data_IF_620000726981
#
_entry.id   IF_620000726981
#
_cell.length_a   1.000
_cell.length_b   1.000
_cell.length_c   1.000
_cell.angle_alpha   90.00
_cell.angle_beta   90.00
_cell.angle_gamma   90.00
#
_symmetry.space_group_name_H-M   'P 1'
#
loop_
_entity.id
_entity.type
_entity.pdbx_description
1 polymer ?
#
# COMPACT_ATOMS: atom_id res chain seq x y z
N UNK A 1 34.96 -19.69 42.22
CA UNK A 1 33.58 -19.45 42.75
C UNK A 1 32.84 -18.53 42.12
N UNK A 2 31.58 -19.25 41.53
CA UNK A 2 30.98 -18.81 40.78
C UNK A 2 30.14 -18.00 41.80
N UNK A 3 29.38 -16.43 41.45
CA UNK A 3 28.53 -15.92 41.31
C UNK A 3 27.00 -16.19 41.14
N UNK A 4 26.75 -16.64 42.58
CA UNK A 4 25.14 -17.35 42.43
C UNK A 4 23.99 -15.70 42.25
N UNK A 5 23.69 -15.70 41.06
CA UNK A 5 22.72 -14.82 41.07
C UNK A 5 21.33 -15.48 41.06
N UNK A 6 20.30 -14.38 41.29
CA UNK A 6 18.97 -15.18 41.47
C UNK A 6 18.40 -15.39 40.32
N UNK A 7 18.13 -16.66 39.80
CA UNK A 7 17.63 -17.29 38.94
C UNK A 7 15.85 -17.29 39.07
N UNK A 8 15.70 -16.84 37.75
CA UNK A 8 13.88 -16.80 37.63
C UNK A 8 13.64 -17.95 36.77
N UNK A 9 12.62 -18.06 37.09
CA UNK A 9 11.83 -19.92 36.37
C UNK A 9 11.00 -19.07 36.03
N UNK A 10 9.97 -19.17 34.49
CA UNK A 10 9.14 -19.16 33.83
C UNK A 10 8.85 -20.63 33.73
N UNK A 11 7.33 -20.94 33.97
CA UNK A 11 6.24 -21.77 33.68
C UNK A 11 5.30 -21.42 32.66
N UNK A 12 5.29 -21.88 31.39
CA UNK A 12 4.15 -21.58 30.71
C UNK A 12 3.07 -23.16 30.98
N UNK A 13 2.18 -22.63 31.10
CA UNK A 13 0.61 -23.63 31.16
C UNK A 13 0.29 -23.89 30.31
N UNK A 14 0.22 -23.04 28.98
CA UNK A 14 -0.89 -22.79 27.78
C UNK A 14 -0.49 -22.85 26.62
N UNK A 15 0.92 -23.67 26.31
CA UNK A 15 1.68 -23.73 24.94
C UNK A 15 1.20 -24.92 24.66
N UNK A 16 0.66 -25.44 23.64
CA UNK A 16 0.46 -26.68 22.93
C UNK A 16 1.62 -27.15 22.94
N UNK A 17 1.68 -28.47 22.91
CA UNK A 17 3.11 -29.21 22.97
C UNK A 17 4.52 -28.49 21.55
N UNK A 18 5.24 -27.64 21.98
CA UNK A 18 6.11 -26.95 21.34
C UNK A 18 7.76 -28.18 21.32
N UNK A 19 7.96 -28.63 20.35
CA UNK A 19 9.00 -29.44 19.82
C UNK A 19 9.93 -28.68 20.10
N UNK A 20 10.56 -27.47 19.45
CA UNK A 20 11.83 -26.56 19.94
C UNK A 20 11.21 -24.61 20.42
N UNK A 21 11.64 -24.44 21.44
CA UNK A 21 11.64 -22.68 21.60
C UNK A 21 12.51 -22.43 21.65
N UNK A 22 13.23 -21.53 20.42
CA UNK A 22 14.85 -20.71 20.84
C UNK A 22 14.24 -19.50 20.84
N UNK A 23 14.71 -19.15 22.31
CA UNK A 23 14.32 -17.75 22.58
C UNK A 23 16.12 -16.79 22.06
N UNK A 24 15.57 -15.78 21.15
CA UNK A 24 16.68 -14.86 20.69
C UNK A 24 17.65 -14.54 21.33
N UNK A 25 16.11 -13.70 22.69
CA UNK A 25 17.09 -12.85 23.79
C UNK A 25 15.70 -12.65 24.91
N UNK A 26 16.51 -12.57 26.37
CA UNK A 26 15.31 -11.30 27.45
C UNK A 26 16.33 -10.04 27.24
N UNK A 27 15.62 -9.16 26.96
CA UNK A 27 15.84 -7.80 27.11
C UNK A 27 15.71 -6.55 28.68
N UNK A 28 16.05 -6.48 29.23
CA UNK A 28 16.20 -6.13 30.58
C UNK A 28 16.43 -4.27 31.14
N UNK A 29 15.57 -3.67 30.76
CA UNK A 29 15.87 -2.64 31.17
C UNK A 29 15.13 -2.01 31.92
N UNK A 30 16.12 -1.74 33.38
CA UNK A 30 15.95 -0.37 34.17
C UNK A 30 15.80 0.41 34.62
N UNK A 31 15.22 0.78 35.38
CA UNK A 31 14.73 1.91 35.70
C UNK A 31 15.97 3.75 35.56
N UNK A 32 17.08 3.11 35.76
CA UNK A 32 17.67 4.43 35.24
C UNK A 32 18.30 4.36 33.65
N UNK A 33 17.80 3.70 32.76
CA UNK A 33 18.49 3.59 31.38
C UNK A 33 19.19 2.70 30.43
N UNK A 34 19.84 1.94 32.00
CA UNK A 34 21.10 0.84 31.50
C UNK A 34 20.35 -0.04 30.78
N UNK A 35 20.32 -0.93 29.49
CA UNK A 35 19.85 -2.35 28.92
C UNK A 35 20.61 -2.79 29.39
N UNK A 36 20.54 -4.29 29.91
CA UNK A 36 20.92 -5.38 30.06
C UNK A 36 20.45 -6.35 29.13
N UNK A 37 21.19 -7.03 28.43
CA UNK A 37 21.00 -8.15 27.35
C UNK A 37 21.00 -9.36 27.82
N UNK A 38 20.66 -10.70 28.34
CA UNK A 38 20.81 -11.83 28.74
C UNK A 38 20.58 -12.74 27.64
N UNK A 39 21.49 -13.83 27.96
CA UNK A 39 21.00 -14.67 26.96
C UNK A 39 20.12 -15.99 27.44
N UNK A 40 19.12 -16.64 27.19
CA UNK A 40 18.14 -17.71 28.13
C UNK A 40 19.06 -18.81 28.58
N UNK A 41 19.69 -19.25 29.19
CA UNK A 41 20.61 -20.83 29.23
C UNK A 41 20.29 -22.05 29.15
N UNK A 42 18.85 -22.02 29.51
CA UNK A 42 18.30 -23.40 29.27
C UNK A 42 16.54 -23.55 28.51
N UNK A 43 16.51 -24.20 27.92
CA UNK A 43 14.91 -24.90 27.71
C UNK A 43 15.20 -25.98 28.37
N UNK A 44 14.31 -25.83 29.06
CA UNK A 44 13.57 -27.67 29.80
C UNK A 44 12.56 -28.68 28.48
N UNK A 45 12.55 -29.55 28.67
CA UNK A 45 11.44 -30.70 27.69
C UNK A 45 10.22 -30.23 28.56
N UNK A 46 9.93 -29.48 29.85
CA UNK A 46 8.40 -28.99 30.37
C UNK A 46 8.05 -27.82 29.95
N UNK A 47 8.71 -26.98 29.27
CA UNK A 47 8.71 -25.47 28.71
C UNK A 47 9.04 -24.07 30.12
N UNK A 48 9.94 -24.59 30.86
CA UNK A 48 9.93 -23.66 32.23
C UNK A 48 11.33 -23.39 30.92
N UNK A 49 11.53 -22.13 31.69
CA UNK A 49 12.84 -21.39 31.56
C UNK A 49 13.40 -20.50 32.44
N UNK A 50 14.94 -21.00 32.57
CA UNK A 50 15.40 -20.45 33.74
C UNK A 50 16.73 -19.18 33.28
N UNK A 51 16.80 -18.12 33.20
CA UNK A 51 17.91 -16.70 33.37
C UNK A 51 18.14 -16.29 34.00
N UNK A 52 19.48 -15.96 34.29
CA UNK A 52 20.27 -15.01 35.75
C UNK A 52 20.02 -13.66 35.40
N UNK A 53 19.13 -13.24 36.58
CA UNK A 53 19.20 -11.73 36.39
C UNK A 53 20.10 -11.38 38.06
N UNK A 54 20.66 -10.10 37.97
CA UNK A 54 21.27 -9.39 38.36
C UNK A 54 20.33 -8.70 39.43
N UNK A 55 21.15 -8.60 40.75
CA UNK A 55 20.24 -7.81 41.74
C UNK A 55 19.41 -6.50 41.22
N UNK A 56 18.76 -6.12 41.48
CA UNK A 56 18.31 -4.51 41.10
C UNK A 56 16.93 -4.33 41.45
N UNK A 57 16.86 -3.07 41.98
CA UNK A 57 15.50 -2.71 42.07
C UNK A 57 14.70 -2.11 41.21
N UNK A 58 13.48 -1.92 41.63
CA UNK A 58 12.53 -1.39 40.38
C UNK A 58 12.83 -1.75 39.09
N UNK A 59 13.21 -3.00 38.04
CA UNK A 59 13.39 -3.19 37.07
C UNK A 59 11.59 -3.48 36.65
N UNK A 60 11.59 -3.24 35.11
CA UNK A 60 10.50 -4.03 33.98
C UNK A 60 11.21 -5.17 33.59
N UNK A 61 11.19 -6.50 32.99
CA UNK A 61 11.47 -6.93 32.27
C UNK A 61 10.22 -7.33 31.57
N UNK A 62 10.99 -6.83 30.20
CA UNK A 62 10.35 -7.24 28.81
C UNK A 62 10.80 -8.74 28.34
N UNK A 63 10.13 -9.41 28.09
CA UNK A 63 10.36 -10.84 28.03
C UNK A 63 9.55 -11.47 26.03
N UNK A 64 10.66 -10.79 25.17
CA UNK A 64 10.07 -11.38 23.93
C UNK A 64 10.82 -12.96 23.77
N UNK A 65 9.57 -13.84 23.31
CA UNK A 65 9.65 -15.08 22.66
C UNK A 65 9.02 -15.09 21.04
N UNK A 66 10.38 -16.47 20.34
CA UNK A 66 9.69 -17.15 19.00
C UNK A 66 9.63 -18.38 19.56
N UNK A 67 8.37 -18.90 18.83
CA UNK A 67 8.20 -20.04 18.89
C UNK A 67 6.98 -20.37 17.49
N UNK A 68 7.64 -21.44 16.85
CA UNK A 68 6.89 -22.00 15.16
C UNK A 68 6.73 -21.03 14.38
N UNK A 69 7.50 -19.94 14.60
CA UNK A 69 7.62 -18.58 13.72
C UNK A 69 6.33 -17.52 14.63
N UNK A 70 6.09 -17.56 15.38
CA UNK A 70 5.20 -16.70 15.69
C UNK A 70 6.24 -16.02 17.11
N UNK A 71 6.14 -14.66 17.26
CA UNK A 71 6.26 -13.91 18.48
C UNK A 71 5.34 -14.06 19.93
N UNK A 72 5.96 -13.62 20.43
CA UNK A 72 5.15 -13.57 21.72
C UNK A 72 5.61 -12.69 22.72
N UNK A 73 5.53 -11.49 23.24
CA UNK A 73 5.69 -10.70 23.97
C UNK A 73 5.09 -10.58 25.18
N UNK A 74 5.92 -10.49 26.38
CA UNK A 74 5.00 -10.01 28.23
C UNK A 74 6.03 -9.38 28.99
N UNK A 75 5.16 -8.56 29.61
CA UNK A 75 6.26 -7.63 30.74
C UNK A 75 5.71 -8.45 32.17
N UNK A 76 6.84 -8.26 33.14
CA UNK A 76 6.69 -8.53 34.13
C UNK A 76 6.48 -6.91 35.19
N UNK A 77 5.55 -6.51 35.70
CA UNK A 77 5.76 -5.49 36.45
C UNK A 77 6.61 -5.00 37.13
N UNK A 78 7.15 -4.13 37.62
CA UNK A 78 8.08 -4.01 38.66
C UNK A 78 8.55 -4.41 40.00
N UNK A 79 9.48 -4.91 39.75
CA UNK A 79 9.77 -5.70 41.08
C UNK A 79 11.22 -6.10 41.76
N UNK A 80 11.58 -5.63 42.59
CA UNK A 80 12.83 -5.50 42.97
C UNK A 80 13.52 -7.36 43.33
N UNK A 81 14.95 -7.24 42.71
CA UNK A 81 15.42 -9.06 42.68
C UNK A 81 16.52 -8.78 43.83
N UNK A 82 16.55 -9.22 44.82
CA UNK A 82 17.39 -9.52 45.43
C UNK A 82 18.33 -11.00 45.38
N UNK A 83 19.83 -10.75 45.29
CA UNK A 83 20.79 -11.66 45.35
C UNK A 83 20.09 -13.14 46.00
N UNK A 84 20.80 -14.62 45.57
CA UNK A 84 20.70 -16.05 46.28
C UNK A 84 19.36 -16.10 46.36
N UNK A 85 18.33 -15.41 45.72
CA UNK A 85 16.53 -15.58 45.53
C UNK A 85 16.33 -16.26 44.24
N UNK A 86 15.48 -16.95 44.35
CA UNK A 86 14.70 -18.02 42.92
C UNK A 86 13.05 -17.18 43.36
N UNK A 87 12.98 -16.87 41.78
CA UNK A 87 11.67 -16.20 41.49
C UNK A 87 10.54 -16.68 40.52
N UNK A 88 9.56 -17.32 40.80
CA UNK A 88 8.83 -18.13 39.70
C UNK A 88 7.91 -16.73 39.24
N UNK A 89 8.05 -17.04 38.24
CA UNK A 89 6.73 -15.88 37.76
C UNK A 89 5.96 -16.93 36.51
N UNK A 90 4.74 -16.98 36.44
CA UNK A 90 3.37 -17.32 35.37
C UNK A 90 3.48 -16.45 34.34
N UNK A 91 3.60 -16.53 33.02
CA UNK A 91 3.58 -15.90 32.38
C UNK A 91 2.18 -15.89 31.23
N UNK A 92 1.47 -14.85 31.43
CA UNK A 92 0.50 -15.09 29.98
C UNK A 92 1.31 -14.56 28.76
N UNK A 93 1.49 -15.12 28.31
CA UNK A 93 2.14 -14.65 26.81
C UNK A 93 0.52 -14.33 25.62
N UNK A 94 0.45 -12.98 25.20
CA UNK A 94 0.26 -12.28 24.52
C UNK A 94 0.62 -13.22 22.82
N UNK A 95 0.24 -13.25 21.95
CA UNK A 95 0.72 -13.23 20.92
C UNK A 95 0.77 -12.45 20.63
N UNK A 96 2.01 -11.65 19.86
CA UNK A 96 2.85 -10.29 19.17
C UNK A 96 1.68 -10.30 17.49
N UNK A 97 0.78 -10.31 17.16
CA UNK A 97 0.84 -10.20 16.17
C UNK A 97 1.76 -8.94 15.14
N UNK A 98 2.36 -9.06 14.22
CA UNK A 98 3.23 -8.06 14.00
C UNK A 98 2.71 -7.33 12.85
N UNK A 99 2.34 -6.04 12.96
CA UNK A 99 2.20 -4.76 12.35
C UNK A 99 2.03 -3.68 12.43
N UNK A 100 1.20 -2.64 11.66
CA UNK A 100 1.26 -1.15 11.65
C UNK A 100 0.03 -1.43 12.11
N UNK A 101 -0.09 -0.85 13.79
CA UNK A 101 -1.36 -0.14 14.87
C UNK A 101 -1.73 1.62 14.82
N UNK A 102 -0.68 1.75 14.33
CA UNK A 102 -0.88 3.48 15.05
C UNK A 102 -0.12 4.19 13.90
N UNK A 103 -0.64 5.60 13.79
CA UNK A 103 0.62 6.39 12.92
C UNK A 103 2.40 6.43 13.61
N UNK A 104 2.17 6.36 14.61
CA UNK A 104 3.52 6.69 15.08
C UNK A 104 4.35 5.11 14.33
N UNK A 105 3.43 4.33 14.45
CA UNK A 105 4.10 3.04 13.66
C UNK A 105 4.55 2.84 12.33
N UNK A 106 3.07 3.90 11.73
CA UNK A 106 3.28 4.20 9.99
C UNK A 106 4.68 4.56 9.99
N UNK A 107 4.64 6.02 10.62
CA UNK A 107 5.96 6.46 10.87
C UNK A 107 7.28 5.85 11.23
N UNK A 108 7.73 4.99 11.83
CA UNK A 108 8.60 4.37 12.19
C UNK A 108 8.83 3.45 10.89
N UNK A 109 7.81 2.42 10.67
CA UNK A 109 8.43 1.92 9.90
C UNK A 109 8.58 2.34 8.58
N UNK A 110 8.25 3.36 8.00
CA UNK A 110 8.60 4.37 6.61
C UNK A 110 10.16 4.64 6.95
N UNK A 111 10.37 5.13 7.88
CA UNK A 111 11.81 5.25 8.42
C UNK A 111 12.60 3.71 8.14
N UNK A 112 12.26 3.15 8.85
CA UNK A 112 13.41 1.46 9.00
C UNK A 112 13.65 0.99 7.59
N UNK A 113 12.02 1.19 6.65
CA UNK A 113 12.21 0.39 5.63
C UNK A 113 13.01 1.22 4.35
N UNK A 114 13.41 2.26 4.41
CA UNK A 114 14.22 3.24 3.36
C UNK A 114 15.79 3.10 3.90
N UNK A 115 15.76 2.62 5.23
CA UNK A 115 17.41 2.54 5.81
C UNK A 115 18.27 1.42 5.71
N UNK A 116 19.25 1.57 5.28
CA UNK A 116 20.42 0.86 4.72
C UNK A 116 21.12 0.98 6.51
N UNK A 117 21.09 2.05 7.21
CA UNK A 117 22.10 2.20 7.86
C UNK A 117 21.58 2.26 9.49
N UNK A 118 20.58 2.25 9.86
CA UNK A 118 20.02 1.66 10.88
C UNK A 118 18.98 0.59 10.80
N UNK A 119 18.65 -0.11 12.43
CA UNK A 119 18.04 -1.49 11.95
C UNK A 119 17.14 -1.53 13.20
N UNK A 120 16.98 -0.48 13.97
CA UNK A 120 15.91 0.03 14.85
C UNK A 120 15.61 1.61 14.79
N UNK A 121 15.10 1.77 15.30
CA UNK A 121 13.59 3.52 15.54
C UNK A 121 12.83 2.76 16.11
N UNK A 122 13.06 4.09 16.99
CA UNK A 122 12.25 4.38 18.39
C UNK A 122 11.72 3.12 19.22
N UNK A 123 12.98 2.43 18.91
CA UNK A 123 12.71 0.92 20.05
C UNK A 123 12.24 -0.22 19.12
N UNK A 124 12.04 0.29 17.47
CA UNK A 124 10.69 -0.76 16.50
C UNK A 124 12.00 -1.23 15.52
N UNK A 125 11.59 -2.19 15.38
CA UNK A 125 12.57 -3.09 13.90
C UNK A 125 12.09 -3.26 13.42
N UNK A 126 11.77 -3.51 11.78
CA UNK A 126 11.07 -4.23 10.80
C UNK A 126 10.58 -5.62 11.41
N UNK A 127 10.96 -6.65 12.31
CA UNK A 127 10.02 -7.44 13.12
C UNK A 127 8.89 -7.29 13.54
N UNK A 128 8.62 -6.04 13.94
CA UNK A 128 7.58 -5.92 14.32
C UNK A 128 6.53 -5.23 13.72
N UNK A 129 6.63 -4.73 12.41
CA UNK A 129 5.43 -4.34 11.25
C UNK A 129 5.21 -5.84 10.44
N UNK A 130 5.93 -7.15 10.55
CA UNK A 130 5.60 -8.07 9.10
C UNK A 130 6.75 -9.26 10.29
N UNK A 131 6.64 -10.18 8.59
CA UNK A 131 6.94 -11.53 9.24
C UNK A 131 7.87 -12.30 7.72
N UNK A 132 9.07 -12.63 7.73
CA UNK A 132 9.17 -13.44 6.66
C UNK A 132 9.58 -15.17 6.76
N UNK A 133 8.68 -15.34 5.44
CA UNK A 133 8.43 -16.97 5.48
C UNK A 133 8.68 -17.68 4.07
N UNK A 134 9.70 -18.30 4.06
CA UNK A 134 10.31 -18.76 3.03
C UNK A 134 11.03 -17.94 2.02
N UNK A 135 11.52 -16.87 2.60
CA UNK A 135 12.06 -15.89 2.15
C UNK A 135 12.06 -14.38 1.46
N UNK A 136 10.37 -14.96 1.73
CA UNK A 136 9.19 -13.73 1.22
C UNK A 136 8.94 -12.84 2.17
N UNK A 137 9.01 -11.77 2.59
CA UNK A 137 8.76 -10.55 4.00
C UNK A 137 7.19 -9.59 3.36
N UNK A 138 6.49 -10.41 4.10
CA UNK A 138 5.28 -9.60 4.03
C UNK A 138 4.94 -8.69 5.46
N UNK A 139 4.72 -7.00 5.05
CA UNK A 139 4.13 -6.28 6.29
C UNK A 139 3.03 -6.01 5.88
N UNK A 140 2.04 -5.79 7.32
CA UNK A 140 0.85 -5.68 7.50
C UNK A 140 0.33 -4.56 8.07
N UNK A 141 -0.79 -3.73 7.66
CA UNK A 141 -1.49 -2.67 8.46
C UNK A 141 -2.25 -3.54 8.96
N UNK A 142 -2.82 -3.38 10.67
CA UNK A 142 -3.58 -4.40 11.18
C UNK A 142 -5.00 -2.85 11.52
N UNK A 143 -4.40 -1.87 11.39
CA UNK A 143 -5.85 -1.04 11.88
C UNK A 143 -6.34 0.26 10.87
N UNK A 144 -7.18 0.94 10.89
CA UNK A 144 -7.66 1.90 10.15
C UNK A 144 -6.19 2.99 10.51
N UNK A 145 -5.59 3.89 10.12
CA UNK A 145 -4.84 4.77 10.92
C UNK A 145 -5.38 6.41 9.90
N UNK A 146 -5.56 7.46 11.01
CA UNK A 146 -5.82 9.01 10.83
C UNK A 146 -4.45 9.95 10.69
N UNK A 147 -4.07 10.25 10.22
CA UNK A 147 -3.47 11.14 10.10
C UNK A 147 -3.01 12.54 10.83
N UNK A 148 -4.74 13.26 10.57
CA UNK A 148 -5.20 14.28 11.17
C UNK A 148 -4.56 14.18 12.59
N UNK A 149 -4.10 15.54 12.70
CA UNK A 149 -3.23 16.19 14.35
C UNK A 149 -2.10 15.50 14.73
N UNK A 150 -1.18 14.44 13.47
CA UNK A 150 -0.73 14.07 14.09
C UNK A 150 0.61 14.62 13.38
N UNK A 151 2.08 14.44 14.24
CA UNK A 151 3.15 15.58 14.01
C UNK A 151 3.87 14.26 13.03
N UNK A 152 3.53 14.77 11.54
CA UNK A 152 3.95 13.96 10.26
C UNK A 152 5.77 14.34 10.15
N UNK A 153 6.38 15.08 10.33
CA UNK A 153 7.51 15.72 9.95
C UNK A 153 8.74 14.45 9.66
N UNK A 154 8.45 13.56 10.60
CA UNK A 154 9.67 12.51 10.01
C UNK A 154 8.89 11.28 9.26
N UNK A 155 7.55 11.54 8.87
CA UNK A 155 7.23 10.32 7.45
C UNK A 155 7.79 10.35 6.44
N UNK A 156 8.37 9.61 6.18
CA UNK A 156 8.85 9.31 4.46
C UNK A 156 7.95 8.56 3.89
N UNK A 157 7.72 8.77 2.50
CA UNK A 157 7.92 7.73 1.40
C UNK A 157 8.34 6.64 1.39
N UNK A 158 7.69 5.83 1.03
CA UNK A 158 8.46 4.08 1.13
C UNK A 158 8.91 3.99 -0.66
N UNK A 159 10.17 3.47 -0.65
CA UNK A 159 10.89 3.70 -1.59
C UNK A 159 11.38 4.82 -2.40
N UNK A 160 12.24 4.94 -3.46
CA UNK A 160 12.50 6.13 -4.08
C UNK A 160 13.48 5.87 -5.40
N UNK A 161 12.58 6.10 -6.02
CA UNK A 161 13.51 5.80 -7.64
C UNK A 161 14.46 5.99 -8.13
N UNK A 162 14.93 7.62 -7.60
CA UNK A 162 16.04 8.52 -7.93
C UNK A 162 17.77 7.88 -7.03
N UNK A 163 17.48 6.77 -6.36
CA UNK A 163 18.31 6.09 -5.42
C UNK A 163 18.22 4.52 -5.79
N UNK A 164 17.47 4.05 -6.71
CA UNK A 164 17.33 2.96 -6.55
C UNK A 164 16.70 2.21 -5.50
N UNK A 165 16.17 2.55 -4.54
CA UNK A 165 15.72 2.00 -3.48
C UNK A 165 14.25 2.10 -3.60
N UNK A 166 13.96 0.70 -4.05
CA UNK A 166 12.29 0.26 -4.52
C UNK A 166 11.91 -0.42 -3.69
N UNK A 167 10.97 -0.51 -3.22
CA UNK A 167 10.43 -1.01 -2.22
C UNK A 167 10.03 -2.69 -3.16
N UNK A 168 10.49 -4.03 -2.18
CA UNK A 168 10.42 -5.06 -3.49
C UNK A 168 9.70 -6.13 -2.33
N UNK A 169 9.72 -5.89 -1.35
CA UNK A 169 8.70 -6.38 -0.51
C UNK A 169 6.90 -6.92 -0.80
N UNK A 170 6.11 -7.55 -0.19
CA UNK A 170 4.71 -7.15 0.03
C UNK A 170 4.37 -6.43 1.33
N UNK A 171 3.44 -5.61 0.99
CA UNK A 171 3.15 -4.59 2.00
C UNK A 171 1.51 -5.29 1.94
N UNK A 172 0.32 -5.54 2.76
CA UNK A 172 -0.66 -6.26 3.22
C UNK A 172 -1.39 -5.33 3.79
N UNK A 173 -1.96 -4.34 3.16
CA UNK A 173 -3.04 -3.19 4.04
C UNK A 173 -4.34 -3.84 5.09
N UNK A 174 -4.89 -4.92 4.90
CA UNK A 174 -5.85 -6.08 5.00
C UNK A 174 -6.80 -5.38 5.50
N UNK A 175 -7.14 -4.61 4.03
CA UNK A 175 -8.49 -3.65 4.17
C UNK A 175 -8.75 -2.71 4.77
N UNK A 176 -7.75 -2.35 5.91
CA UNK A 176 -7.54 -0.95 6.45
C UNK A 176 -7.35 0.35 5.32
N UNK A 177 -7.93 1.51 5.92
CA UNK A 177 -7.27 2.87 5.63
C UNK A 177 -6.23 3.27 6.17
N UNK A 178 -5.53 4.44 5.46
CA UNK A 178 -4.81 5.55 5.64
C UNK A 178 -5.61 6.54 5.47
N UNK A 179 -6.11 7.27 6.60
CA UNK A 179 -6.88 8.75 6.20
C UNK A 179 -5.96 9.70 6.53
N UNK A 180 -6.14 10.93 5.92
CA UNK A 180 -5.19 12.17 5.50
C UNK A 180 -3.99 12.23 5.45
N UNK A 181 -3.24 10.42 5.24
CA UNK A 181 -1.70 10.98 4.70
C UNK A 181 -1.15 11.75 4.65
N UNK A 182 -0.08 12.82 4.90
CA UNK A 182 0.50 13.80 4.03
C UNK A 182 1.59 13.31 3.03
N UNK A 183 1.18 13.63 1.51
CA UNK A 183 2.20 12.79 1.06
C UNK A 183 3.13 14.29 0.31
N UNK A 184 4.48 14.49 0.54
CA UNK A 184 5.09 15.95 0.60
C UNK A 184 6.27 14.69 -0.47
N UNK A 185 6.80 15.32 -1.26
CA UNK A 185 8.27 14.37 -2.00
C UNK A 185 8.60 16.22 -2.91
N UNK A 186 9.69 16.30 -3.14
CA UNK A 186 10.95 17.36 -3.18
C UNK A 186 11.54 16.53 -4.55
N UNK A 187 11.48 15.31 -4.80
CA UNK A 187 11.85 14.55 -5.47
C UNK A 187 11.64 13.41 -6.43
N UNK A 188 10.78 13.67 -7.48
CA UNK A 188 10.20 13.47 -8.75
C UNK A 188 9.18 12.46 -8.72
N UNK A 189 9.47 11.47 -7.65
CA UNK A 189 8.35 10.33 -7.69
C UNK A 189 7.47 10.41 -6.41
N UNK A 190 6.64 10.30 -6.17
CA UNK A 190 5.59 10.86 -5.14
C UNK A 190 4.66 9.95 -5.30
N UNK A 191 4.54 9.26 -3.58
CA UNK A 191 3.21 8.58 -3.57
C UNK A 191 3.42 8.13 -2.05
N UNK A 192 2.45 7.56 -1.18
CA UNK A 192 2.82 6.58 -0.01
C UNK A 192 3.78 5.62 -0.31
N UNK A 193 3.98 5.28 -1.53
CA UNK A 193 5.12 4.50 -2.08
C UNK A 193 5.42 5.00 -3.36
N UNK A 194 6.59 5.24 -2.94
CA UNK A 194 7.75 7.01 -4.27
C UNK A 194 7.97 5.32 -5.20
N UNK A 195 8.84 4.22 -4.81
CA UNK A 195 8.55 3.36 -6.21
C UNK A 195 8.67 1.94 -5.41
N UNK A 196 7.37 1.34 -6.47
CA UNK A 196 7.62 -0.62 -5.97
C UNK A 196 8.67 -0.86 -7.53
N UNK A 197 9.07 -2.15 -6.60
CA UNK A 197 10.07 -3.17 -7.98
C UNK A 197 8.84 -4.26 -8.40
N UNK A 198 9.79 -4.45 -9.31
CA UNK A 198 9.18 -5.42 -10.01
C UNK A 198 8.61 -7.10 -9.56
N UNK A 199 9.19 -7.45 -7.98
CA UNK A 199 8.83 -7.90 -6.87
C UNK A 199 8.20 -7.40 -6.01
N UNK A 200 8.25 -6.29 -5.79
CA UNK A 200 7.17 -5.43 -4.88
C UNK A 200 5.60 -6.10 -4.86
N UNK A 201 5.23 -6.07 -4.24
CA UNK A 201 3.10 -6.24 -4.15
C UNK A 201 2.88 -5.32 -2.92
N UNK A 202 2.16 -4.15 -3.59
CA UNK A 202 1.15 -3.59 -2.39
C UNK A 202 -0.25 -3.88 -2.45
N UNK A 203 -1.01 -4.21 -1.58
CA UNK A 203 -2.46 -5.01 -1.82
C UNK A 203 -3.68 -4.46 -0.55
N UNK A 204 -4.81 -4.68 -0.84
CA UNK A 204 -5.47 -4.24 0.24
C UNK A 204 -5.51 -3.39 0.97
N UNK A 205 -4.77 -1.96 0.56
CA UNK A 205 -4.66 -0.55 1.15
C UNK A 205 -5.29 0.43 0.18
N UNK A 206 -5.99 0.85 1.61
CA UNK A 206 -7.42 1.67 0.76
C UNK A 206 -6.60 3.30 1.12
N UNK A 207 -7.01 3.93 0.82
CA UNK A 207 -6.07 5.66 1.12
C UNK A 207 -7.57 6.51 0.70
N UNK A 208 -8.17 7.10 1.70
CA UNK A 208 -9.52 8.42 1.87
C UNK A 208 -8.89 9.73 2.24
N UNK A 209 -8.99 10.65 1.49
CA UNK A 209 -9.04 12.33 2.30
C UNK A 209 -7.41 12.69 2.55
N UNK A 210 -6.80 12.35 1.70
CA UNK A 210 -5.55 12.24 1.77
C UNK A 210 -5.09 13.71 0.87
N UNK A 211 -4.03 14.18 0.87
CA UNK A 211 -3.49 15.35 0.43
C UNK A 211 -1.89 14.96 -0.52
N UNK A 212 -1.64 15.42 -1.54
CA UNK A 212 -0.50 15.39 -2.48
C UNK A 212 -0.05 16.35 -2.76
N UNK A 213 1.06 17.27 -2.26
CA UNK A 213 1.01 18.46 -2.60
C UNK A 213 2.55 18.35 -3.50
N UNK A 214 2.54 18.76 -5.22
CA UNK A 214 4.00 18.18 -5.71
C UNK A 214 4.67 19.86 -5.41
N UNK A 215 6.03 20.06 -5.61
CA UNK A 215 6.74 21.06 -5.02
C UNK A 215 7.80 20.58 -5.95
N UNK A 216 8.05 19.31 -6.74
CA UNK A 216 9.04 19.12 -7.30
C UNK A 216 10.28 19.57 -8.15
N UNK A 217 11.26 19.30 -8.49
CA UNK A 217 12.63 19.68 -8.82
C UNK A 217 13.21 18.69 -10.29
N UNK A 218 12.07 17.87 -10.00
CA UNK A 218 12.80 16.62 -11.14
C UNK A 218 13.02 16.82 -12.47
N UNK A 219 13.87 16.10 -13.18
CA UNK A 219 14.43 16.72 -14.69
C UNK A 219 13.97 14.81 -15.65
N UNK A 220 13.08 14.25 -14.77
CA UNK A 220 13.39 12.95 -15.42
C UNK A 220 11.97 12.62 -15.62
N UNK A 221 11.37 12.42 -17.43
CA UNK A 221 9.85 11.62 -17.89
C UNK A 221 9.82 10.22 -17.41
N UNK A 222 11.03 9.76 -16.40
CA UNK A 222 9.84 8.35 -15.93
C UNK A 222 9.55 8.51 -14.82
N UNK A 223 9.06 9.98 -13.98
CA UNK A 223 8.78 10.56 -12.64
C UNK A 223 7.36 10.35 -12.88
N UNK A 224 6.59 9.81 -11.65
CA UNK A 224 5.19 9.66 -11.39
C UNK A 224 4.70 10.22 -10.38
N UNK A 225 3.53 10.74 -9.93
CA UNK A 225 3.07 11.55 -8.93
C UNK A 225 1.66 10.33 -8.75
N UNK A 226 1.46 9.86 -7.55
CA UNK A 226 0.32 9.70 -7.33
C UNK A 226 -0.23 9.90 -6.13
N UNK A 227 -1.37 9.37 -5.24
CA UNK A 227 -1.66 8.82 -3.74
C UNK A 227 -1.08 7.80 -3.36
N UNK A 228 -1.15 6.86 -4.16
CA UNK A 228 -0.41 5.51 -3.49
C UNK A 228 0.81 5.07 -4.01
N UNK A 229 1.35 4.81 -5.50
CA UNK A 229 2.54 4.74 -5.70
C UNK A 229 2.80 5.72 -6.98
N UNK A 230 4.04 6.27 -6.64
CA UNK A 230 4.39 7.12 -7.81
C UNK A 230 5.31 6.38 -9.20
N UNK A 231 6.05 5.40 -8.57
CA UNK A 231 6.27 4.45 -9.91
C UNK A 231 6.21 3.23 -9.58
N UNK A 232 5.47 2.76 -10.49
CA UNK A 232 5.08 1.15 -10.38
C UNK A 232 6.02 0.45 -11.10
N UNK A 233 6.89 -0.73 -10.99
CA UNK A 233 7.39 -1.75 -11.75
C UNK A 233 6.75 -3.11 -11.49
N UNK A 234 6.06 -3.47 -10.40
CA UNK A 234 5.27 -4.79 -9.67
C UNK A 234 3.94 -5.18 -9.52
N UNK A 235 3.28 -5.23 -8.51
CA UNK A 235 1.91 -4.97 -8.11
C UNK A 235 1.09 -4.49 -7.38
N UNK A 236 0.16 -3.29 -7.63
CA UNK A 236 -1.06 -3.02 -7.07
C UNK A 236 -1.94 -4.01 -7.25
N UNK A 237 -2.38 -4.55 -5.99
CA UNK A 237 -4.02 -5.42 -6.30
C UNK A 237 -5.18 -5.27 -4.69
N UNK A 238 -6.26 -4.78 -5.46
CA UNK A 238 -7.73 -4.46 -4.73
C UNK A 238 -7.15 -3.31 -3.72
N UNK A 239 -6.38 -2.21 -4.32
CA UNK A 239 -6.27 -1.26 -3.79
C UNK A 239 -7.35 -0.05 -3.90
N UNK A 240 -7.56 1.03 -3.33
CA UNK A 240 -8.50 2.06 -3.82
C UNK A 240 -8.21 3.24 -2.98
N UNK A 241 -8.37 4.65 -3.85
CA UNK A 241 -8.07 5.65 -3.32
C UNK A 241 -9.80 6.73 -3.15
N UNK A 242 -10.22 7.22 -2.60
CA UNK A 242 -11.01 7.97 -2.48
C UNK A 242 -11.06 9.23 -1.73
N UNK A 243 -11.94 10.68 -2.56
CA UNK A 243 -11.92 11.65 -1.87
C UNK A 243 -10.36 12.01 -1.77
N UNK A 244 -9.62 11.95 -2.10
CA UNK A 244 -8.18 12.63 -2.44
C UNK A 244 -8.02 14.36 -3.21
N UNK A 245 -6.82 14.07 -3.27
CA UNK A 245 -6.47 15.68 -3.66
C UNK A 245 -4.92 15.17 -4.33
N UNK A 246 -4.66 15.65 -5.72
CA UNK A 246 -3.59 15.91 -5.80
C UNK A 246 -3.63 17.18 -6.38
N UNK A 247 -2.83 18.10 -6.01
CA UNK A 247 -1.75 19.92 -6.68
C UNK A 247 -0.74 20.04 -6.86
N UNK A 248 -0.70 19.82 -7.93
CA UNK A 248 0.81 20.50 -8.69
C UNK A 248 0.89 21.71 -8.87
N UNK A 249 2.00 22.48 -7.97
CA UNK A 249 2.15 24.20 -8.23
C UNK A 249 3.76 24.16 -8.53
N UNK A 250 4.13 23.98 -9.71
CA UNK A 250 5.05 23.74 -9.83
C UNK A 250 6.60 25.16 -9.85
N UNK A 251 7.15 25.32 -9.03
CA UNK A 251 7.46 27.21 -9.02
C UNK A 251 9.02 26.49 -10.12
N UNK A 252 8.98 25.49 -10.51
CA UNK A 252 10.37 25.66 -11.83
C UNK A 252 9.82 24.96 -12.86
N UNK A 253 10.08 25.76 -14.26
CA UNK A 253 10.01 25.32 -15.44
C UNK A 253 10.78 24.12 -15.67
N UNK A 254 10.34 23.33 -16.28
CA UNK A 254 11.00 22.11 -16.83
C UNK A 254 11.13 20.93 -16.01
N UNK A 255 9.51 20.40 -15.13
CA UNK A 255 9.53 19.26 -14.34
C UNK A 255 8.23 18.29 -14.94
N UNK A 256 8.10 17.37 -15.52
CA UNK A 256 6.94 16.32 -16.05
C UNK A 256 6.84 15.40 -14.84
N UNK A 257 5.62 15.49 -14.29
CA UNK A 257 4.89 13.81 -13.48
C UNK A 257 4.28 13.69 -14.27
N UNK A 258 3.99 12.18 -14.97
CA UNK A 258 2.50 11.60 -14.90
C UNK A 258 1.58 11.50 -13.57
N UNK A 259 0.59 11.97 -13.08
CA UNK A 259 -0.10 12.19 -12.30
C UNK A 259 -1.28 10.91 -12.78
N UNK A 260 -1.25 10.28 -11.44
CA UNK A 260 -2.35 9.32 -11.14
C UNK A 260 -3.29 8.77 -10.13
N UNK A 261 -4.47 8.31 -10.02
CA UNK A 261 -5.13 8.25 -8.36
C UNK A 261 -3.99 7.21 -7.96
N UNK A 262 -4.07 5.91 -8.69
CA UNK A 262 -3.18 4.73 -8.13
C UNK A 262 -2.20 4.79 -8.13
N UNK A 263 -1.31 5.31 -9.41
CA UNK A 263 0.00 4.71 -10.21
C UNK A 263 0.31 6.17 -11.31
N UNK A 264 1.46 6.93 -10.53
CA UNK A 264 1.78 8.00 -11.69
C UNK A 264 2.60 7.36 -13.06
N UNK A 265 3.44 6.62 -12.82
CA UNK A 265 3.84 5.67 -14.08
C UNK A 265 3.93 4.67 -13.46
N UNK A 266 3.47 3.55 -14.67
CA UNK A 266 3.44 1.68 -14.49
C UNK A 266 3.72 1.18 -16.00
N UNK A 267 4.71 0.08 -15.46
CA UNK A 267 5.08 -0.85 -16.11
C UNK A 267 4.98 -2.22 -15.52
N UNK A 268 4.24 -2.52 -14.75
CA UNK A 268 3.94 -3.82 -13.57
C UNK A 268 2.60 -3.38 -14.16
N UNK A 269 1.45 -4.09 -13.36
CA UNK A 269 0.16 -4.69 -12.80
C UNK A 269 -0.34 -3.53 -12.19
N UNK A 270 -1.55 -3.12 -12.34
CA UNK A 270 -2.57 -2.65 -11.38
C UNK A 270 -4.06 -3.45 -11.62
N UNK A 271 -4.57 -4.01 -11.05
CA UNK A 271 -5.94 -5.26 -10.63
C UNK A 271 -6.53 -5.02 -9.51
N UNK A 272 -8.19 -4.96 -9.77
CA UNK A 272 -9.03 -4.62 -8.89
C UNK A 272 -8.83 -3.71 -8.30
N UNK A 273 -8.64 -2.42 -8.64
CA UNK A 273 -8.21 -1.10 -7.97
C UNK A 273 -9.44 0.25 -8.45
N UNK A 274 -9.51 0.46 -7.63
CA UNK A 274 -10.48 2.14 -8.18
C UNK A 274 -9.95 3.39 -7.46
N UNK A 275 -10.64 4.35 -8.32
CA UNK A 275 -10.46 6.07 -7.50
C UNK A 275 -11.72 6.58 -7.70
N UNK A 276 -11.78 7.26 -6.56
CA UNK A 276 -13.46 8.10 -6.97
C UNK A 276 -13.36 9.45 -6.04
N UNK A 277 -13.80 10.06 -6.56
CA UNK A 277 -14.29 11.23 -5.78
C UNK A 277 -13.15 11.93 -5.65
N UNK A 278 -12.31 11.54 -5.98
CA UNK A 278 -10.88 12.27 -6.26
C UNK A 278 -10.35 13.67 -7.46
N UNK A 279 -9.82 14.55 -6.58
CA UNK A 279 -9.14 15.58 -7.61
C UNK A 279 -7.82 15.54 -7.88
N UNK A 280 -7.43 15.57 -9.37
CA UNK A 280 -6.31 15.80 -9.70
C UNK A 280 -6.37 17.32 -10.70
N UNK A 281 -5.79 17.86 -9.94
CA UNK A 281 -5.88 19.66 -10.55
C UNK A 281 -4.25 20.52 -10.54
N UNK A 282 -3.48 20.65 -11.94
CA UNK A 282 -2.70 21.53 -12.05
C UNK A 282 -2.93 22.94 -11.76
N UNK A 283 -2.37 23.43 -11.30
CA UNK A 283 -2.45 24.74 -11.30
C UNK A 283 -2.67 25.63 -12.86
N UNK A 284 -3.53 26.37 -13.00
CA UNK A 284 -3.17 27.20 -14.08
C UNK A 284 -2.21 28.22 -14.68
N UNK A 285 -1.67 28.49 -13.60
CA UNK A 285 -0.27 29.59 -13.76
C UNK A 285 0.80 28.77 -13.66
N UNK A 286 1.07 27.60 -13.84
CA UNK A 286 2.18 26.92 -13.84
C UNK A 286 2.80 27.24 -15.22
N UNK A 287 4.10 27.43 -15.94
CA UNK A 287 4.99 27.54 -16.94
C UNK A 287 5.24 26.61 -17.22
N UNK A 288 4.80 25.06 -16.77
CA UNK A 288 4.70 23.95 -16.64
C UNK A 288 4.18 22.69 -18.24
N UNK A 289 5.02 22.31 -19.04
CA UNK A 289 4.41 21.29 -19.77
C UNK A 289 3.69 20.16 -18.91
N UNK A 290 2.13 20.08 -18.93
CA UNK A 290 1.77 19.55 -18.25
C UNK A 290 2.02 18.16 -18.64
N UNK A 291 2.32 17.05 -17.64
CA UNK A 291 2.39 15.58 -17.95
C UNK A 291 1.33 14.74 -17.88
N UNK A 292 0.89 14.02 -18.65
CA UNK A 292 -0.22 12.85 -18.80
C UNK A 292 -1.23 12.54 -17.95
N UNK A 293 -2.35 12.85 -17.22
CA UNK A 293 -2.54 12.50 -15.76
C UNK A 293 -4.43 11.56 -16.48
N UNK A 294 -3.88 10.47 -15.14
CA UNK A 294 -4.83 9.71 -15.90
C UNK A 294 -5.95 9.46 -13.91
N UNK A 295 -7.22 9.22 -14.05
CA UNK A 295 -8.04 8.74 -12.40
C UNK A 295 -7.12 7.70 -12.08
N UNK A 296 -6.59 6.63 -12.73
CA UNK A 296 -6.57 5.02 -12.35
C UNK A 296 -4.79 5.63 -12.15
N UNK A 297 -4.17 5.78 -13.49
CA UNK A 297 -2.74 5.93 -13.75
C UNK A 297 -2.15 7.10 -14.63
N UNK A 298 -0.97 7.94 -14.51
CA UNK A 298 -0.74 8.82 -15.44
C UNK A 298 -0.46 8.52 -16.72
N UNK A 299 0.57 6.94 -16.80
CA UNK A 299 1.13 6.65 -17.84
C UNK A 299 1.28 4.88 -17.58
N UNK A 300 0.79 4.30 -18.57
CA UNK A 300 1.10 3.15 -18.53
C UNK A 300 1.90 2.77 -19.84
N UNK A 301 2.62 1.87 -19.63
CA UNK A 301 3.48 2.01 -20.56
C UNK A 301 4.82 -0.04 -20.70
N UNK A 302 5.29 -0.07 -22.08
CA UNK A 302 6.05 -1.21 -21.86
C UNK A 302 5.13 -3.04 -21.36
N UNK A 303 4.49 -3.11 -21.80
CA UNK A 303 3.08 -4.17 -21.49
C UNK A 303 2.80 -3.85 -19.95
N UNK A 304 2.89 -2.93 -19.72
CA UNK A 304 1.75 -2.68 -18.41
C UNK A 304 0.64 -3.07 -18.08
N UNK A 305 -0.14 -3.66 -17.21
CA UNK A 305 -1.74 -4.03 -17.50
C UNK A 305 -2.49 -3.14 -15.92
N UNK A 306 -3.53 -2.85 -16.25
CA UNK A 306 -4.97 -2.30 -15.93
C UNK A 306 -5.90 -3.28 -15.89
N UNK A 307 -6.32 -4.40 -14.89
CA UNK A 307 -7.33 -5.41 -15.41
C UNK A 307 -8.53 -5.19 -13.97
N UNK A 308 -9.59 -4.72 -14.10
CA UNK A 308 -10.60 -5.37 -13.29
C UNK A 308 -10.55 -3.51 -12.56
N UNK A 309 -10.34 -2.44 -12.67
CA UNK A 309 -10.38 -1.23 -12.49
C UNK A 309 -11.38 -0.29 -12.52
N UNK A 310 -12.15 1.06 -11.92
CA UNK A 310 -12.45 2.06 -12.48
C UNK A 310 -12.04 3.02 -11.88
N UNK A 311 -12.91 4.11 -12.45
CA UNK A 311 -12.66 5.52 -11.97
C UNK A 311 -13.87 6.38 -12.15
N UNK A 312 -14.57 6.85 -10.88
CA UNK A 312 -15.77 7.47 -11.04
C UNK A 312 -15.36 8.48 -9.97
N UNK A 313 -16.34 9.63 -10.34
CA UNK A 313 -16.99 11.04 -9.88
C UNK A 313 -15.42 11.97 -9.65
N UNK A 314 -14.54 11.65 -11.02
CA UNK A 314 -13.10 12.06 -10.30
C UNK A 314 -13.18 13.53 -11.51
N UNK A 315 -12.58 14.95 -10.89
CA UNK A 315 -11.99 15.87 -11.58
C UNK A 315 -10.76 16.18 -12.20
N UNK A 316 -10.12 15.99 -13.03
CA UNK A 316 -9.10 15.62 -13.80
C UNK A 316 -8.44 16.94 -14.98
N UNK A 317 -8.29 17.95 -14.04
CA UNK A 317 -7.64 19.07 -14.41
C UNK A 317 -6.26 19.68 -14.62
N UNK A 318 -5.78 18.93 -15.98
CA UNK A 318 -4.05 19.12 -16.35
C UNK A 318 -4.36 19.93 -17.79
N UNK A 319 -3.80 21.00 -17.56
CA UNK A 319 -3.83 22.34 -18.88
C UNK A 319 -2.35 21.80 -19.62
N UNK A 320 -3.15 21.76 -20.92
CA UNK A 320 -2.10 21.27 -22.41
C UNK A 320 -1.15 19.97 -22.18
N UNK A 321 -2.09 18.62 -21.66
CA UNK A 321 -1.49 17.52 -21.39
C UNK A 321 -2.40 16.38 -22.11
N UNK A 322 -2.47 14.87 -21.70
CA UNK A 322 -3.19 14.50 -22.30
C UNK A 322 -4.05 13.59 -20.49
N UNK A 323 -5.41 13.93 -21.03
CA UNK A 323 -6.24 13.21 -19.91
C UNK A 323 -6.89 12.38 -20.60
N UNK A 324 -7.31 11.00 -19.04
CA UNK A 324 -7.76 10.26 -19.32
C UNK A 324 -8.58 9.93 -17.56
N UNK A 325 -9.52 9.33 -18.17
CA UNK A 325 -10.28 8.60 -16.85
C UNK A 325 -9.57 7.24 -16.30
N UNK A 326 -9.31 6.82 -17.27
CA UNK A 326 -8.24 5.87 -16.12
C UNK A 326 -7.26 5.70 -16.74
N UNK A 327 -6.05 6.06 -17.71
CA UNK A 327 -4.94 6.84 -18.16
C UNK A 327 -4.61 7.78 -18.91
N UNK A 328 -3.65 9.32 -18.31
CA UNK A 328 -3.71 9.78 -19.39
C UNK A 328 -2.65 9.28 -20.37
N UNK A 329 -1.62 8.54 -20.69
CA UNK A 329 -0.77 7.82 -21.59
C UNK A 329 -0.72 6.14 -21.52
N UNK A 330 -1.10 5.94 -22.54
CA UNK A 330 -1.02 4.19 -23.13
C UNK A 330 -0.01 4.39 -24.20
N UNK A 331 0.77 3.04 -23.72
CA UNK A 331 1.94 3.02 -24.44
C UNK A 331 2.71 1.75 -24.94
N UNK A 332 3.14 1.33 -26.06
CA UNK A 332 4.57 0.06 -25.84
C UNK A 332 3.58 -0.71 -25.33
N UNK A 333 2.62 -1.30 -25.79
CA UNK A 333 1.93 -2.82 -25.45
C UNK A 333 1.40 -3.15 -24.09
N UNK A 334 1.23 -1.76 -23.75
CA UNK A 334 -0.05 -1.35 -22.40
C UNK A 334 -1.49 -2.31 -22.66
N UNK A 335 -2.10 -2.87 -21.52
CA UNK A 335 -3.25 -3.57 -21.67
C UNK A 335 -3.81 -2.74 -20.87
N UNK A 336 -5.43 -2.78 -20.91
CA UNK A 336 -6.70 -2.07 -20.19
C UNK A 336 -7.94 -3.01 -20.60
N UNK A 337 -7.89 -3.71 -19.31
CA UNK A 337 -9.10 -4.41 -19.50
C UNK A 337 -10.45 -4.68 -18.46
N UNK A 338 -11.19 -5.17 -19.02
CA UNK A 338 -12.50 -4.66 -18.23
C UNK A 338 -12.36 -3.81 -16.87
N UNK A 339 -12.41 -2.82 -17.70
CA UNK A 339 -12.68 -1.57 -16.60
C UNK A 339 -14.20 -0.61 -17.38
N UNK A 340 -14.16 0.03 -15.77
CA UNK A 340 -15.20 1.19 -16.32
C UNK A 340 -14.84 2.81 -15.98
N UNK A 341 -15.31 3.72 -16.92
CA UNK A 341 -15.26 5.15 -16.08
C UNK A 341 -16.50 5.58 -15.76
N UNK A 342 -16.58 6.48 -15.04
CA UNK A 342 -18.10 7.02 -15.08
C UNK A 342 -17.90 8.56 -14.13
N UNK A 343 -18.88 9.66 -14.70
CA UNK A 343 -18.75 10.98 -14.24
C UNK A 343 -17.18 11.22 -14.01
N UNK A 344 -16.73 11.38 -15.25
CA UNK A 344 -15.19 12.14 -15.01
C UNK A 344 -15.64 13.34 -15.41
N UNK A 345 -14.63 14.52 -14.85
CA UNK A 345 -14.74 15.79 -15.54
C UNK A 345 -13.20 15.76 -16.04
N UNK A 346 -12.52 16.40 -17.29
CA UNK A 346 -11.82 16.29 -18.37
C UNK A 346 -11.42 17.64 -18.60
N UNK A 347 -11.15 18.56 -18.42
CA UNK A 347 -10.40 19.44 -18.99
C UNK A 347 -9.03 18.86 -20.27
N UNK A 348 -9.19 19.52 -21.47
CA UNK A 348 -8.15 20.12 -22.63
C UNK A 348 -7.87 18.17 -23.34
N UNK A 349 -7.07 17.87 -24.27
CA UNK A 349 -6.87 16.90 -25.05
C UNK A 349 -7.24 15.69 -24.32
N UNK A 350 -8.35 15.05 -24.42
CA UNK A 350 -9.23 14.05 -23.78
C UNK A 350 -9.50 13.37 -23.96
N UNK A 351 -9.75 11.76 -23.88
CA UNK A 351 -10.50 10.52 -24.10
C UNK A 351 -10.48 10.21 -22.55
N UNK A 352 -11.72 9.65 -22.39
CA UNK A 352 -12.52 8.44 -21.65
C UNK A 352 -11.85 7.74 -20.70
N UNK A 353 -11.29 7.05 -21.81
CA UNK A 353 -10.09 5.67 -21.28
C UNK A 353 -8.42 5.98 -20.86
N UNK A 354 -7.86 6.87 -22.26
CA UNK A 354 -6.83 7.54 -22.36
C UNK A 354 -6.58 8.84 -22.90
N UNK A 355 -5.93 9.72 -22.61
CA UNK A 355 -5.96 10.50 -23.60
C UNK A 355 -4.92 10.72 -24.32
N UNK A 356 -3.69 10.00 -24.25
CA UNK A 356 -3.07 9.21 -25.84
C UNK A 356 -3.42 8.09 -25.40
N UNK A 357 -2.90 7.24 -26.97
CA UNK A 357 -2.58 5.78 -26.55
C UNK A 357 -1.78 5.21 -28.08
N UNK A 358 -0.85 4.36 -28.22
CA UNK A 358 -0.33 4.29 -29.32
C UNK A 358 -0.05 2.54 -28.97
N UNK A 359 0.06 1.66 -29.97
CA UNK A 359 0.64 0.53 -29.48
C UNK A 359 0.02 -0.38 -28.37
N UNK A 360 -1.35 0.10 -28.08
CA UNK A 360 -2.20 -0.34 -26.67
C UNK A 360 -3.13 -1.63 -27.51
N UNK A 361 -3.54 -1.82 -25.69
CA UNK A 361 -4.72 -3.27 -26.24
C UNK A 361 -6.14 -2.78 -24.88
N UNK A 362 -7.45 -2.17 -25.70
CA UNK A 362 -8.38 -1.80 -25.24
C UNK A 362 -9.34 -2.67 -25.11
N UNK A 363 -10.11 -3.42 -24.10
CA UNK A 363 -10.13 -4.72 -24.20
C UNK A 363 -11.52 -5.13 -23.11
N UNK A 364 -12.72 -5.15 -23.60
CA UNK A 364 -14.02 -5.35 -22.35
C UNK A 364 -14.09 -3.96 -21.66
N UNK A 365 -14.49 -2.73 -22.00
CA UNK A 365 -14.17 -1.52 -21.33
C UNK A 365 -15.47 -0.75 -21.50
N UNK A 366 -15.93 -0.15 -20.41
CA UNK A 366 -16.84 0.34 -20.28
C UNK A 366 -17.23 1.93 -19.89
N UNK A 367 -17.92 3.04 -20.52
CA UNK A 367 -17.88 4.59 -20.45
C UNK A 367 -19.39 4.74 -20.20
N UNK A 368 -19.67 5.88 -19.65
CA UNK A 368 -21.12 6.67 -19.99
C UNK A 368 -21.16 7.49 -21.02
N UNK A 369 -19.86 8.44 -21.61
CA UNK A 369 -20.14 9.69 -22.30
C UNK A 369 -19.93 9.64 -23.77
N UNK A 370 -20.87 9.49 -24.29
CA UNK A 370 -20.79 9.73 -25.65
C UNK A 370 -20.15 11.33 -26.14
N UNK A 371 -20.32 11.91 -25.28
CA UNK A 371 -19.48 13.71 -26.26
C UNK A 371 -18.35 13.47 -25.85
N UNK A 372 -17.67 12.76 -25.25
CA UNK A 372 -16.44 12.65 -25.42
C UNK A 372 -15.19 11.24 -26.15
N UNK A 373 -14.32 11.26 -26.44
CA UNK A 373 -13.96 10.39 -27.30
C UNK A 373 -13.06 9.05 -26.14
N UNK A 374 -13.60 8.09 -26.81
CA UNK A 374 -12.71 7.18 -25.75
C UNK A 374 -11.31 7.45 -25.73
N UNK A 375 -10.31 7.66 -27.00
CA UNK A 375 -9.02 7.54 -26.53
C UNK A 375 -8.79 9.12 -27.31
N UNK A 376 -8.46 10.00 -26.32
CA UNK A 376 -8.31 11.77 -27.07
C UNK A 376 -7.68 11.88 -28.25
N UNK A 377 -5.78 11.50 -28.12
CA UNK A 377 -5.18 11.11 -29.38
C UNK A 377 -4.89 9.69 -29.61
N UNK A 378 -5.60 9.20 -30.44
CA UNK A 378 -5.24 7.89 -31.07
C UNK A 378 -4.24 7.48 -31.86
N UNK A 379 -2.84 6.91 -31.83
CA UNK A 379 -1.82 6.98 -32.48
C UNK A 379 -1.97 5.42 -33.18
N UNK A 380 -1.02 4.94 -33.56
CA UNK A 380 -1.13 3.77 -35.21
C UNK A 380 -1.31 2.44 -34.01
N UNK A 381 -1.35 1.43 -34.19
CA UNK A 381 -1.23 0.12 -33.71
C UNK A 381 -2.42 0.06 -32.52
N UNK A 382 -3.22 0.84 -32.15
CA UNK A 382 -4.34 0.10 -30.98
C UNK A 382 -4.96 -0.80 -31.70
N UNK A 383 -5.81 -1.44 -30.66
CA UNK A 383 -6.28 -2.41 -30.95
C UNK A 383 -7.41 -2.77 -30.04
N UNK A 384 -9.00 -2.47 -30.15
CA UNK A 384 -10.04 -2.00 -29.99
C UNK A 384 -10.80 -2.73 -29.85
N UNK A 385 -11.35 -4.04 -28.61
CA UNK A 385 -12.39 -4.86 -28.76
C UNK A 385 -13.45 -5.02 -27.80
N UNK A 386 -14.39 -4.97 -28.10
CA UNK A 386 -15.53 -5.14 -27.03
C UNK A 386 -16.27 -4.22 -26.11
N UNK A 387 -15.46 -3.14 -26.87
CA UNK A 387 -15.69 -1.84 -25.57
C UNK A 387 -17.05 -1.34 -25.65
N UNK A 388 -17.67 -0.78 -25.03
CA UNK A 388 -18.99 -0.58 -24.89
C UNK A 388 -19.70 0.98 -24.08
N UNK A 389 -20.22 1.61 -24.85
CA UNK A 389 -21.08 2.67 -23.83
C UNK A 389 -22.51 2.55 -23.38
N UNK A 390 -22.23 2.51 -22.26
CA UNK A 390 -23.64 2.85 -21.33
C UNK A 390 -24.71 3.62 -21.48
N UNK A 391 -26.09 3.41 -20.78
CA UNK A 391 -26.74 4.77 -20.78
C UNK A 391 -27.28 5.10 -19.40
N UNK A 392 -27.56 6.27 -19.00
CA UNK A 392 -28.08 6.73 -17.92
C UNK A 392 -28.52 5.67 -16.95
N UNK A 393 -28.82 4.99 -17.17
CA UNK A 393 -29.46 3.33 -16.46
C UNK A 393 -28.84 2.26 -16.11
N UNK A 394 -27.10 2.37 -16.26
CA UNK A 394 -26.01 1.57 -16.07
C UNK A 394 -26.51 0.50 -16.77
N UNK A 395 -26.91 0.14 -18.18
CA UNK A 395 -27.05 -0.68 -19.22
C UNK A 395 -26.71 -0.59 -20.28
N UNK A 396 -26.30 -1.70 -20.68
CA UNK A 396 -25.82 -1.33 -22.50
C UNK A 396 -26.73 -1.24 -23.41
N UNK A 397 -26.22 -1.40 -25.01
CA UNK A 397 -27.46 -1.44 -25.86
C UNK A 397 -27.98 -2.39 -25.93
N UNK A 398 -27.40 -3.46 -25.30
CA UNK A 398 -28.66 -4.77 -25.12
C UNK A 398 -28.97 -5.27 -24.13
N UNK A 399 -29.30 -4.46 -23.22
CA UNK A 399 -30.35 -3.94 -21.80
C UNK A 399 -29.74 -4.81 -20.74
N UNK A 400 -28.27 -4.92 -20.65
CA UNK A 400 -27.69 -5.71 -19.43
C UNK A 400 -26.51 -4.77 -18.56
N UNK A 401 -26.70 -4.60 -17.46
CA UNK A 401 -26.47 -4.04 -16.29
C UNK A 401 -25.00 -4.13 -16.53
N UNK A 402 -24.17 -3.23 -16.37
CA UNK A 402 -22.74 -3.34 -16.74
C UNK A 402 -21.49 -4.14 -15.53
N UNK A 403 -22.24 -4.58 -14.33
CA UNK A 403 -21.78 -5.19 -13.29
C UNK A 403 -21.89 -6.62 -14.07
N UNK A 404 -22.72 -6.75 -14.40
CA UNK A 404 -22.73 -8.34 -14.83
C UNK A 404 -21.99 -8.11 -16.27
N UNK A 405 -21.96 -8.08 -16.78
CA UNK A 405 -21.18 -7.59 -18.42
C UNK A 405 -19.35 -8.20 -17.79
N UNK A 406 -19.30 -7.04 -16.50
CA UNK A 406 -17.81 -7.13 -15.92
C UNK A 406 -17.45 -8.52 -15.62
N UNK A 407 -18.65 -9.37 -14.73
CA UNK A 407 -18.59 -10.50 -14.00
C UNK A 407 -18.70 -11.86 -15.57
N UNK A 408 -19.01 -11.23 -16.45
CA UNK A 408 -19.26 -12.36 -17.74
C UNK A 408 -17.29 -12.59 -17.92
N UNK A 409 -17.15 -11.61 -18.33
CA UNK A 409 -15.61 -11.36 -18.48
C UNK A 409 -14.60 -12.24 -17.20
N UNK A 410 -14.89 -11.35 -15.88
CA UNK A 410 -14.18 -12.29 -14.52
C UNK A 410 -14.74 -14.33 -15.36
N UNK A 411 -15.97 -14.65 -15.02
CA UNK A 411 -16.27 -15.75 -15.47
C UNK A 411 -15.56 -16.62 -16.97
N UNK A 412 -15.54 -16.06 -17.81
CA UNK A 412 -15.27 -16.64 -19.38
C UNK A 412 -14.23 -15.99 -20.04
N UNK A 413 -13.42 -15.01 -19.85
CA UNK A 413 -12.54 -14.83 -20.64
C UNK A 413 -11.38 -15.04 -19.58
N UNK A 414 -11.12 -14.07 -18.09
CA UNK A 414 -10.43 -13.69 -17.58
C UNK A 414 -9.92 -15.49 -17.12
N UNK A 415 -10.23 -16.96 -16.87
CA UNK A 415 -9.59 -17.83 -16.91
C UNK A 415 -8.58 -18.07 -17.48
N UNK A 416 -9.14 -18.09 -18.96
CA UNK A 416 -8.40 -17.93 -20.23
C UNK A 416 -6.58 -17.08 -20.02
N UNK A 417 -7.03 -16.03 -20.17
CA UNK A 417 -6.18 -15.23 -20.18
C UNK A 417 -5.26 -14.87 -19.22
N UNK A 418 -5.58 -15.19 -17.84
CA UNK A 418 -5.18 -14.86 -16.13
C UNK A 418 -5.57 -15.95 -15.32
N UNK A 419 -4.50 -17.47 -16.18
CA UNK A 419 -4.90 -18.46 -14.72
C UNK A 419 -4.22 -18.62 -13.24
N UNK A 420 -5.41 -18.77 -12.67
CA UNK A 420 -4.99 -18.64 -11.40
C UNK A 420 -5.35 -17.37 -10.38
N UNK A 421 -5.22 -15.94 -11.45
CA UNK A 421 -6.34 -14.74 -10.89
C UNK A 421 -7.14 -14.33 -10.22
N UNK A 422 -6.94 -14.04 -8.86
CA UNK A 422 -8.44 -14.31 -8.03
C UNK A 422 -8.85 -12.37 -8.56
N UNK A 423 -9.99 -12.03 -9.56
CA UNK A 423 -10.76 -11.10 -9.68
C UNK A 423 -11.56 -10.53 -9.01
N UNK A 424 -11.68 -9.57 -8.25
CA UNK A 424 -13.18 -8.91 -7.39
C UNK A 424 -13.46 -8.91 -8.21
N UNK A 425 -15.10 -9.94 -7.64
CA UNK A 425 -16.25 -9.39 -8.36
C UNK A 425 -17.51 -8.22 -8.33
N UNK A 426 -18.49 -8.36 -9.55
CA UNK A 426 -19.05 -6.79 -9.17
C UNK A 426 -20.40 -6.75 -8.41
N UNK A 427 -21.11 -6.07 -8.51
CA UNK A 427 -22.32 -5.71 -7.51
C UNK A 427 -23.17 -4.48 -8.31
N UNK A 428 -24.38 -4.36 -8.34
CA UNK A 428 -24.87 -2.95 -8.88
C UNK A 428 -24.18 -2.15 -7.42
N UNK A 429 -23.91 -0.65 -8.34
CA UNK A 429 -23.39 0.26 -7.13
C UNK A 429 -24.86 1.04 -6.99
N UNK A 430 -26.24 0.73 -7.36
CA UNK A 430 -27.14 1.93 -6.92
C UNK A 430 -27.31 2.64 -7.78
N UNK A 431 -27.86 3.85 -7.43
CA UNK A 431 -28.19 5.77 -8.05
C UNK A 431 -26.94 5.95 -8.70
N UNK A 432 -26.07 5.87 -7.82
CA UNK A 432 -24.69 6.57 -8.04
C UNK A 432 -23.58 6.09 -8.80
N UNK A 433 -23.17 4.41 -9.05
CA UNK A 433 -22.05 4.13 -9.52
C UNK A 433 -22.93 3.17 -10.59
N UNK A 434 -22.35 2.90 -11.89
CA UNK A 434 -22.85 1.49 -12.36
C UNK A 434 -22.73 0.16 -12.29
N UNK A 435 -21.29 0.43 -11.20
CA UNK A 435 -20.72 -1.33 -10.62
C UNK A 435 -20.09 -0.75 -9.43
N UNK A 436 -19.79 -1.74 -8.32
CA UNK A 436 -19.12 -1.80 -7.73
C UNK A 436 -18.49 -3.58 -7.08
N UNK A 437 -17.40 -3.12 -6.62
CA UNK A 437 -16.99 -4.22 -5.77
C UNK A 437 -17.55 -4.89 -4.56
N UNK A 438 -17.89 -6.12 -4.59
CA UNK A 438 -18.61 -6.58 -3.57
C UNK A 438 -17.97 -6.93 -2.37
N UNK A 439 -17.05 -6.39 -2.18
CA UNK A 439 -16.48 -5.89 -0.70
C UNK A 439 -17.05 -5.05 -0.26
N UNK A 440 -16.90 -3.71 -0.84
CA UNK A 440 -17.88 -2.83 -0.52
C UNK A 440 -19.33 -2.36 -0.34
N UNK A 441 -20.09 -3.57 -0.38
CA UNK A 441 -21.53 -3.07 0.01
C UNK A 441 -21.44 -4.13 1.29
N UNK A 442 -20.79 -4.69 1.74
CA UNK A 442 -20.38 -5.47 3.54
C UNK A 442 -19.89 -4.23 4.11
N UNK A 443 -19.60 -2.98 4.00
CA UNK A 443 -19.24 -1.89 4.80
C UNK A 443 -19.99 -1.10 5.17
N UNK A 444 -21.00 -1.29 4.20
CA UNK A 444 -22.28 0.19 4.60
C UNK A 444 -23.79 -0.60 4.70
N UNK A 445 -23.49 -1.40 5.43
CA UNK A 445 -24.32 -2.00 6.68
C UNK A 445 -24.03 -2.48 8.20
#
# INVERSE_FOLDING_TARGET
>A
RGLVGSEMCIRDRTCPAVSSIIPKSAEIVPADNETYTTTIAQVSPSGNYSFIVPPVKNMVIAINMVTNGKKYTTQLETKSFTGNKEYTYHLKTSEKTPGIITAEDWIAFSQLINSNTFTQYKGKTLDDFGETMNGITIYYLLNDIDFKDVDCTELKQIGYAQTNYYFSQIFDGQNHTLYNIPINSSNGTTGVFGAVNITGIVKNLHIESSKVSITSKSKSTAEGTSILVGRNKGKILNCFVKECQITANPTKTNQSANTGGIAGTSTGEITNCYVTNTQIVYDADSKIKAEPAGGIAGSIQTQGLITNCYSANNIIKNRESYNGGICGKALDGAHIENCYVYNIDLITTKGLFAGIAANSFFIHNYYDNAKITFIGKNDSGNQLSKNAQYTGTFINKENIPIYQLLNQWINETAPTLYPGYLFTRWTDGGENLPAVFISETQKSK
#
